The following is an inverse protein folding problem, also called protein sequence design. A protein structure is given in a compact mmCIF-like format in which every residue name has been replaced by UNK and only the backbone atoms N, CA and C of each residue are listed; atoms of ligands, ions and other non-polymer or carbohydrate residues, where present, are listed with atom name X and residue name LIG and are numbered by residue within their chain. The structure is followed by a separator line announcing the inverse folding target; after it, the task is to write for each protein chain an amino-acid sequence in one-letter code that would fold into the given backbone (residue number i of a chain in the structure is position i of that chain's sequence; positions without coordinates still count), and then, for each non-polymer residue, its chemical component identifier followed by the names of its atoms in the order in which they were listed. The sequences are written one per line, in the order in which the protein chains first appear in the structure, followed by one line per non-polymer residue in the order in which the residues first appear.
data_IF_814229574118
#
_entry.id   IF_814229574118
#
_cell.length_a   1.000
_cell.length_b   1.000
_cell.length_c   1.000
_cell.angle_alpha   90.00
_cell.angle_beta   90.00
_cell.angle_gamma   90.00
#
_symmetry.space_group_name_H-M   'P 1'
#
loop_
_entity.id
_entity.type
_entity.pdbx_description
1 polymer ?
#
# COMPACT_ATOMS: atom_id res chain seq x y z
N UNK A 1 24.53 1.93 -0.75
CA UNK A 1 23.47 3.43 -0.96
C UNK A 1 24.74 4.94 -1.03
N UNK A 2 24.16 6.06 -1.58
CA UNK A 2 24.27 6.83 -1.45
C UNK A 2 23.83 7.69 -0.32
N UNK A 3 25.24 7.47 0.94
CA UNK A 3 24.76 7.87 2.47
C UNK A 3 23.76 9.39 1.68
N UNK A 4 22.61 9.59 2.90
CA UNK A 4 21.77 10.94 2.68
C UNK A 4 22.27 12.05 3.76
N UNK A 5 23.24 12.35 3.50
CA UNK A 5 24.65 12.80 4.00
C UNK A 5 24.56 13.81 5.07
N UNK A 6 23.08 14.63 4.85
CA UNK A 6 22.94 15.52 6.17
C UNK A 6 21.76 15.37 6.65
N UNK A 7 21.54 15.27 8.56
CA UNK A 7 20.62 14.82 8.91
C UNK A 7 19.38 15.84 8.65
N UNK A 8 17.47 15.54 9.46
CA UNK A 8 16.96 16.57 9.05
C UNK A 8 17.37 17.76 9.65
N UNK A 9 17.66 17.64 11.20
CA UNK A 9 17.51 19.08 11.54
C UNK A 9 18.68 20.07 10.71
N UNK A 10 20.10 19.68 10.08
CA UNK A 10 20.97 20.13 9.30
C UNK A 10 19.60 20.46 7.76
N UNK A 11 18.93 19.95 7.62
CA UNK A 11 18.22 20.32 6.44
C UNK A 11 17.34 21.14 6.50
N UNK A 12 16.66 21.38 7.73
CA UNK A 12 15.63 22.00 8.47
C UNK A 12 16.37 23.88 8.84
N UNK A 13 17.51 23.53 9.06
CA UNK A 13 18.32 24.81 9.33
C UNK A 13 18.60 25.32 7.87
N UNK A 14 19.25 24.64 6.93
CA UNK A 14 19.48 25.33 5.63
C UNK A 14 18.20 25.96 5.04
N UNK A 15 17.40 25.26 5.54
CA UNK A 15 15.85 26.21 4.75
C UNK A 15 15.43 26.90 5.45
N UNK A 16 15.51 26.97 6.80
CA UNK A 16 15.17 28.56 7.62
C UNK A 16 16.15 29.58 6.95
N UNK A 17 17.57 29.30 7.11
CA UNK A 17 18.18 30.30 6.74
C UNK A 17 17.92 30.78 5.66
N UNK A 18 17.66 30.13 4.71
CA UNK A 18 17.48 30.70 3.29
C UNK A 18 16.07 31.40 2.99
N UNK A 19 15.39 30.86 3.84
CA UNK A 19 14.20 32.16 4.19
C UNK A 19 14.26 33.06 4.88
N UNK A 20 15.24 33.59 5.84
CA UNK A 20 16.05 34.31 6.12
C UNK A 20 17.05 35.32 5.55
N UNK A 21 17.00 34.93 4.16
CA UNK A 21 17.46 35.86 3.27
C UNK A 21 19.44 35.80 3.12
N UNK A 22 19.65 34.51 3.73
CA UNK A 22 21.45 34.35 3.98
C UNK A 22 21.50 34.14 2.51
N UNK A 23 22.62 34.22 2.37
CA UNK A 23 23.38 33.73 0.76
C UNK A 23 23.95 32.66 0.89
N UNK A 24 23.39 31.78 0.11
CA UNK A 24 24.06 29.99 0.20
C UNK A 24 25.52 29.91 0.47
N UNK A 25 25.98 30.55 -0.15
CA UNK A 25 28.00 30.63 0.63
C UNK A 25 27.80 30.65 2.30
N UNK A 26 27.18 31.76 2.80
CA UNK A 26 27.07 32.01 4.17
C UNK A 26 26.49 30.86 5.02
N UNK A 27 25.55 30.73 4.84
CA UNK A 27 24.64 29.06 4.99
C UNK A 27 26.05 27.78 4.86
N UNK A 28 26.56 27.94 4.20
CA UNK A 28 27.18 26.91 3.65
C UNK A 28 28.43 26.76 4.91
N UNK A 29 29.22 28.24 5.25
CA UNK A 29 30.22 28.64 6.08
C UNK A 29 30.04 28.17 7.54
N UNK A 30 28.86 29.22 7.92
CA UNK A 30 27.91 29.32 9.07
C UNK A 30 27.25 28.09 9.57
N UNK A 31 27.58 26.92 8.78
CA UNK A 31 27.20 25.25 9.06
C UNK A 31 28.06 25.04 9.41
N UNK A 32 29.36 24.81 8.91
CA UNK A 32 30.69 23.94 8.97
C UNK A 32 31.46 24.60 10.19
N UNK A 33 31.18 25.49 10.72
CA UNK A 33 31.48 26.45 12.34
C UNK A 33 30.82 26.24 13.19
N UNK A 34 29.40 26.12 13.01
CA UNK A 34 28.51 25.19 13.97
C UNK A 34 28.90 23.67 14.28
N UNK A 35 29.30 23.07 12.95
CA UNK A 35 29.38 21.68 13.12
C UNK A 35 30.48 21.28 12.69
N UNK A 36 32.35 21.52 13.00
CA UNK A 36 33.52 21.34 12.22
C UNK A 36 33.51 19.58 11.86
N UNK A 37 32.72 19.08 12.31
CA UNK A 37 33.06 17.24 12.09
C UNK A 37 31.66 16.81 11.40
N UNK A 38 31.29 17.56 10.52
CA UNK A 38 29.98 17.60 9.52
C UNK A 38 30.53 18.30 8.23
N UNK A 39 30.29 17.52 7.01
CA UNK A 39 31.01 17.71 5.56
C UNK A 39 30.37 18.70 4.95
N UNK A 40 31.09 19.66 3.97
CA UNK A 40 30.60 21.00 4.26
C UNK A 40 29.82 20.89 2.79
N UNK A 41 28.19 21.52 3.04
CA UNK A 41 27.47 21.56 2.02
C UNK A 41 27.55 22.48 0.98
N UNK A 42 27.52 22.02 -0.26
CA UNK A 42 27.85 22.74 -1.34
C UNK A 42 26.41 23.34 -1.64
N UNK A 43 27.15 24.50 -1.74
CA UNK A 43 25.72 25.43 -2.31
C UNK A 43 24.71 24.94 -3.67
N UNK A 44 24.92 24.08 -4.13
CA UNK A 44 23.90 23.13 -5.20
C UNK A 44 23.19 22.09 -4.46
N UNK A 45 24.21 21.63 -2.98
CA UNK A 45 22.82 20.69 -2.29
C UNK A 45 22.16 21.44 -1.12
N UNK A 46 22.52 22.34 -1.02
CA UNK A 46 21.68 23.75 -0.13
C UNK A 46 20.53 24.00 -1.15
N UNK A 47 20.80 24.37 -2.27
CA UNK A 47 20.05 24.99 -3.35
C UNK A 47 18.35 24.02 -3.69
N UNK A 48 18.99 22.68 -4.22
CA UNK A 48 18.23 21.04 -4.02
C UNK A 48 17.36 20.97 -3.10
N UNK A 49 17.57 21.23 -1.99
CA UNK A 49 16.96 20.60 -0.31
C UNK A 49 15.73 21.71 -0.44
N UNK A 50 16.53 23.09 -0.70
CA UNK A 50 15.55 23.98 -1.05
C UNK A 50 14.20 23.97 -1.85
N UNK A 51 14.79 23.75 -3.16
CA UNK A 51 13.85 23.42 -4.31
C UNK A 51 13.16 22.63 -4.12
N UNK A 52 13.54 21.43 -3.62
CA UNK A 52 12.32 19.87 -3.10
C UNK A 52 11.21 20.85 -1.92
N UNK A 53 11.88 21.47 -0.75
CA UNK A 53 10.85 21.91 -0.34
C UNK A 53 9.93 22.87 -0.64
N UNK A 54 10.05 23.68 -0.90
CA UNK A 54 9.18 24.76 -1.97
C UNK A 54 8.54 23.86 -3.09
N UNK A 55 8.47 22.68 -3.45
CA UNK A 55 8.15 21.89 -4.32
C UNK A 55 7.04 20.54 -3.47
N UNK A 56 7.42 20.10 -2.51
CA UNK A 56 6.83 19.29 -1.35
C UNK A 56 6.19 19.40 -0.18
N UNK A 57 6.70 20.85 0.51
CA UNK A 57 6.87 21.16 1.49
C UNK A 57 7.89 20.08 2.57
N UNK A 58 8.69 19.00 1.95
CA UNK A 58 9.19 18.08 2.57
C UNK A 58 10.58 17.98 2.57
N UNK A 59 11.70 18.88 4.15
CA UNK A 59 13.07 18.96 3.78
C UNK A 59 13.71 17.25 3.57
N UNK A 60 13.20 16.02 4.05
CA UNK A 60 13.54 15.06 3.62
C UNK A 60 13.41 14.40 2.62
N UNK A 61 14.21 13.57 2.10
CA UNK A 61 14.37 13.02 0.90
C UNK A 61 13.28 11.97 0.77
N UNK A 62 12.54 11.63 -0.19
CA UNK A 62 11.72 11.15 -0.44
C UNK A 62 12.10 9.52 -0.75
N UNK A 63 11.70 8.47 0.12
CA UNK A 63 12.45 7.31 -0.31
C UNK A 63 11.97 6.50 -1.20
N UNK A 64 13.18 5.81 -2.16
CA UNK A 64 13.90 5.84 -3.65
C UNK A 64 12.24 5.32 -4.17
N UNK A 65 12.08 6.66 -5.29
CA UNK A 65 10.48 5.96 -6.11
C UNK A 65 10.42 4.41 -5.96
N UNK A 66 9.32 3.92 -5.29
CA UNK A 66 9.41 2.44 -5.79
C UNK A 66 8.63 2.21 -6.89
N UNK A 67 9.09 1.22 -7.75
CA UNK A 67 8.69 0.99 -9.10
C UNK A 67 7.60 0.77 -8.97
N UNK A 68 6.54 1.62 -9.85
CA UNK A 68 5.38 1.50 -9.76
C UNK A 68 4.90 0.12 -9.98
N UNK A 69 4.07 -0.79 -9.26
CA UNK A 69 3.76 -1.99 -10.15
C UNK A 69 3.16 -2.17 -10.79
N UNK A 70 3.50 -2.99 -11.74
CA UNK A 70 2.98 -2.93 -13.52
C UNK A 70 1.72 -3.64 -12.83
N UNK A 71 0.33 -2.60 -13.32
CA UNK A 71 -0.93 -3.01 -12.70
C UNK A 71 -1.74 -4.09 -13.88
N UNK A 72 -2.54 -5.07 -13.40
CA UNK A 72 -2.94 -5.78 -14.37
C UNK A 72 -4.51 -4.76 -14.78
N UNK A 73 -4.64 -4.88 -16.59
CA UNK A 73 -5.52 -4.04 -17.08
C UNK A 73 -7.37 -3.96 -16.47
N UNK A 74 -7.74 -3.10 -16.23
CA UNK A 74 -9.24 -3.17 -16.04
C UNK A 74 -9.97 -4.44 -16.62
N UNK A 75 -9.67 -4.89 -17.65
CA UNK A 75 -10.46 -5.86 -18.60
C UNK A 75 -10.00 -7.16 -17.85
N UNK A 76 -8.23 -7.44 -17.58
CA UNK A 76 -8.02 -8.70 -16.94
C UNK A 76 -8.67 -8.75 -15.33
N UNK A 77 -8.78 -8.21 -14.76
CA UNK A 77 -9.50 -7.80 -13.32
C UNK A 77 -10.70 -8.20 -13.58
N UNK A 78 -11.46 -7.24 -14.40
CA UNK A 78 -12.89 -7.64 -15.20
C UNK A 78 -13.24 -9.14 -15.12
N UNK A 79 -12.20 -9.61 -15.95
CA UNK A 79 -12.01 -11.51 -16.51
C UNK A 79 -11.85 -12.18 -15.21
N UNK A 80 -11.00 -11.89 -14.58
CA UNK A 80 -10.81 -12.58 -13.07
C UNK A 80 -12.31 -12.51 -12.16
N UNK A 81 -12.47 -11.22 -11.74
CA UNK A 81 -14.19 -11.58 -11.33
C UNK A 81 -14.36 -12.30 -11.65
N UNK A 82 -15.42 -12.23 -13.12
CA UNK A 82 -16.68 -12.68 -13.90
C UNK A 82 -16.13 -13.98 -13.77
N UNK A 83 -14.58 -14.69 -13.86
CA UNK A 83 -14.94 -16.09 -13.67
C UNK A 83 -14.87 -16.20 -12.71
N UNK A 84 -15.22 -15.88 -11.67
CA UNK A 84 -14.98 -16.45 -10.35
C UNK A 84 -16.47 -16.16 -9.58
N UNK A 85 -17.25 -15.46 -10.09
CA UNK A 85 -18.93 -15.21 -10.42
C UNK A 85 -19.92 -15.99 -10.99
N UNK A 86 -19.02 -16.23 -12.32
CA UNK A 86 -19.66 -17.39 -13.18
C UNK A 86 -19.26 -19.22 -12.23
N UNK A 87 -18.31 -19.19 -12.21
CA UNK A 87 -18.01 -20.66 -11.44
C UNK A 87 -17.40 -20.25 -9.34
N UNK A 88 -17.60 -20.58 -8.33
CA UNK A 88 -17.56 -20.10 -7.10
C UNK A 88 -16.58 -21.58 -6.94
N UNK A 89 -16.39 -22.84 -7.70
CA UNK A 89 -15.61 -23.59 -7.46
C UNK A 89 -14.35 -23.47 -8.02
N UNK A 90 -14.25 -22.47 -9.16
CA UNK A 90 -12.69 -22.51 -9.68
C UNK A 90 -11.39 -22.12 -9.18
N UNK A 91 -10.96 -22.84 -9.27
CA UNK A 91 -9.58 -22.69 -8.52
C UNK A 91 -8.58 -21.45 -8.71
N UNK A 92 -7.98 -20.87 -7.97
CA UNK A 92 -7.37 -19.84 -8.34
C UNK A 92 -5.92 -19.60 -9.40
N UNK A 93 -5.42 -21.34 -9.10
CA UNK A 93 -4.20 -21.59 -10.30
C UNK A 93 -5.17 -22.40 -11.44
N UNK A 94 -6.49 -22.54 -11.81
CA UNK A 94 -7.55 -22.54 -13.05
C UNK A 94 -7.39 -21.02 -13.76
N UNK A 95 -7.97 -19.93 -13.22
CA UNK A 95 -7.63 -18.75 -13.63
C UNK A 95 -6.35 -18.06 -13.65
N UNK A 96 -5.63 -18.19 -13.06
CA UNK A 96 -4.45 -18.12 -13.02
C UNK A 96 -3.63 -18.09 -14.53
N UNK A 97 -3.45 -19.79 -14.85
CA UNK A 97 -3.08 -20.77 -16.28
C UNK A 97 -3.97 -19.71 -17.16
N UNK A 98 -5.50 -19.91 -16.89
CA UNK A 98 -6.09 -19.87 -18.33
C UNK A 98 -6.22 -17.87 -18.90
N UNK A 99 -5.29 -17.09 -17.81
CA UNK A 99 -4.62 -15.35 -18.19
C UNK A 99 -3.33 -15.43 -18.42
N UNK A 100 -2.60 -16.25 -18.01
CA UNK A 100 -1.04 -16.05 -18.30
C UNK A 100 -0.44 -15.34 -17.08
N UNK A 101 -0.97 -15.51 -15.78
CA UNK A 101 -0.81 -14.19 -14.66
C UNK A 101 -0.26 -15.36 -13.16
N UNK A 102 0.36 -14.66 -12.67
CA UNK A 102 0.37 -15.50 -11.27
C UNK A 102 -0.77 -15.64 -10.26
N UNK A 103 -0.39 -16.91 -9.73
CA UNK A 103 -1.77 -16.98 -8.39
C UNK A 103 -1.67 -15.73 -7.39
N UNK A 104 -0.63 -15.45 -7.57
CA UNK A 104 -0.56 -14.01 -6.41
C UNK A 104 -1.27 -13.38 -6.61
N UNK A 105 -0.58 -12.51 -7.89
CA UNK A 105 -2.04 -11.46 -8.70
C UNK A 105 -3.70 -11.58 -8.45
N UNK A 106 -3.69 -12.83 -8.94
CA UNK A 106 -5.13 -13.37 -8.65
C UNK A 106 -5.72 -13.35 -7.40
N UNK A 107 -4.89 -13.75 -6.42
CA UNK A 107 -5.03 -13.64 -4.92
C UNK A 107 -5.21 -12.28 -4.36
N UNK A 108 -4.63 -11.42 -5.29
CA UNK A 108 -4.81 -9.76 -4.67
C UNK A 108 -6.16 -9.44 -5.13
N UNK A 109 -6.42 -9.30 -6.69
CA UNK A 109 -7.49 -8.87 -7.43
C UNK A 109 -8.88 -9.69 -6.23
N UNK A 110 -8.34 -11.03 -6.09
CA UNK A 110 -10.07 -11.79 -5.70
C UNK A 110 -10.15 -11.18 -4.32
N UNK A 111 -9.64 -10.59 -3.42
CA UNK A 111 -9.17 -10.08 -2.09
C UNK A 111 -9.57 -8.77 -2.37
N UNK A 112 -9.38 -7.77 -3.09
CA UNK A 112 -9.85 -6.26 -3.60
C UNK A 112 -11.26 -6.21 -4.33
N UNK A 113 -11.50 -7.65 -4.15
CA UNK A 113 -12.85 -7.04 -4.60
C UNK A 113 -14.05 -8.16 -3.97
N UNK A 114 -13.64 -8.84 -2.49
CA UNK A 114 -14.69 -9.74 -1.64
C UNK A 114 -14.79 -10.82 -2.36
N UNK A 115 -14.38 -11.44 -3.49
CA UNK A 115 -14.49 -12.68 -4.07
C UNK A 115 -13.60 -13.67 -3.60
N UNK A 116 -12.30 -13.58 -2.65
CA UNK A 116 -11.44 -14.22 -1.87
C UNK A 116 -12.62 -15.25 -0.85
N UNK A 117 -13.95 -16.59 -1.28
CA UNK A 117 -13.75 -16.69 -0.41
C UNK A 117 -13.02 -17.74 0.54
N UNK A 118 -12.51 -17.52 1.64
CA UNK A 118 -11.73 -18.65 2.35
C UNK A 118 -12.17 -19.97 2.85
N UNK A 119 -11.74 -20.96 2.46
CA UNK A 119 -12.50 -22.40 2.90
C UNK A 119 -12.11 -22.77 4.33
N UNK A 120 -13.15 -22.01 4.99
CA UNK A 120 -13.26 -22.51 6.25
C UNK A 120 -13.69 -23.80 6.23
N UNK A 121 -13.15 -24.86 7.10
CA UNK A 121 -13.19 -26.49 6.60
C UNK A 121 -14.47 -26.66 7.45
N UNK A 122 -15.68 -27.09 6.52
CA UNK A 122 -16.59 -27.90 7.06
C UNK A 122 -16.32 -29.51 6.87
N UNK A 123 -15.53 -29.25 8.40
CA UNK A 123 -14.88 -30.90 8.95
C UNK A 123 -16.13 -30.94 9.59
N UNK A 124 -16.98 -31.99 9.31
CA UNK A 124 -17.98 -32.90 10.33
C UNK A 124 -17.52 -33.75 11.01
N UNK A 125 -17.25 -33.30 11.99
CA UNK A 125 -16.57 -35.04 12.99
C UNK A 125 -17.24 -33.81 14.48
N UNK A 126 -17.83 -34.64 15.31
CA UNK A 126 -18.30 -34.46 16.69
C UNK A 126 -17.15 -34.64 17.60
N UNK A 127 -16.48 -33.89 18.65
CA UNK A 127 -15.60 -34.25 19.56
C UNK A 127 -16.02 -33.21 20.55
N UNK A 128 -16.36 -33.68 21.88
CA UNK A 128 -16.63 -32.09 22.93
C UNK A 128 -14.70 -32.20 23.67
N UNK A 129 -13.70 -31.16 23.22
CA UNK A 129 -12.43 -31.34 23.97
C UNK A 129 -12.25 -29.89 24.35
N UNK A 130 -12.71 -29.11 25.43
CA UNK A 130 -12.32 -27.56 25.68
C UNK A 130 -11.39 -27.02 26.43
N UNK A 131 -10.46 -27.58 25.47
CA UNK A 131 -9.18 -26.94 25.53
C UNK A 131 -9.04 -25.10 25.67
N UNK A 132 -8.64 -24.75 26.94
CA UNK A 132 -8.58 -23.93 27.70
C UNK A 132 -7.67 -22.70 27.53
N UNK A 133 -8.04 -21.67 26.63
CA UNK A 133 -6.78 -20.79 26.19
C UNK A 133 -6.55 -19.61 27.40
N UNK A 134 -5.33 -20.19 28.19
CA UNK A 134 -4.71 -19.01 29.13
C UNK A 134 -4.74 -17.82 28.17
N UNK A 135 -5.53 -16.49 28.63
CA UNK A 135 -5.39 -15.03 27.94
C UNK A 135 -4.28 -14.88 29.02
N UNK A 136 -2.97 -14.74 28.40
CA UNK A 136 -1.90 -13.70 29.28
C UNK A 136 -2.61 -12.13 28.89
N UNK A 137 -3.33 -11.23 29.56
CA UNK A 137 -3.93 -9.79 29.70
C UNK A 137 -2.48 -8.97 29.53
N UNK A 138 -2.19 -7.99 28.32
CA UNK A 138 -1.95 -6.95 28.57
C UNK A 138 -3.13 -5.95 28.16
N UNK A 139 -3.10 -5.35 29.84
CA UNK A 139 -4.11 -3.46 29.59
C UNK A 139 -3.35 -3.16 28.83
N UNK A 140 -4.19 -2.09 27.89
CA UNK A 140 -3.83 -0.29 27.18
C UNK A 140 -5.16 -0.11 27.84
N UNK A 141 -4.84 1.06 28.21
CA UNK A 141 -6.54 2.01 28.95
C UNK A 141 -6.45 3.08 27.28
N UNK A 142 -7.91 2.93 26.75
CA UNK A 142 -8.35 3.65 25.82
C UNK A 142 -9.38 4.10 25.99
N UNK A 143 -9.93 5.52 26.05
CA UNK A 143 -11.01 5.70 26.55
C UNK A 143 -12.16 5.73 25.04
N UNK A 144 -13.54 5.25 25.87
CA UNK A 144 -14.68 5.13 24.87
C UNK A 144 -15.35 6.37 24.30
N UNK A 145 -16.00 6.21 23.19
CA UNK A 145 -17.14 7.07 23.06
C UNK A 145 -17.80 6.16 22.52
N UNK A 146 -19.12 6.69 22.06
CA UNK A 146 -20.25 6.08 21.41
C UNK A 146 -21.11 7.37 20.25
N UNK A 147 -21.51 7.33 19.35
CA UNK A 147 -22.02 5.90 18.96
C UNK A 147 -22.21 5.81 17.44
N UNK A 148 -23.13 5.91 16.25
CA UNK A 148 -23.96 5.82 15.62
C UNK A 148 -24.57 4.89 14.58
N UNK A 149 -26.23 4.81 14.24
CA UNK A 149 -26.87 4.50 13.33
C UNK A 149 -25.97 4.86 11.58
N UNK A 150 -26.49 4.39 10.64
CA UNK A 150 -27.20 3.11 9.94
C UNK A 150 -26.42 2.75 8.36
N UNK A 151 -26.55 1.48 8.18
CA UNK A 151 -27.76 0.69 7.64
C UNK A 151 -28.21 0.69 6.29
N UNK A 152 -28.11 -0.14 5.41
CA UNK A 152 -28.73 -0.18 3.81
C UNK A 152 -27.77 0.64 2.94
N UNK A 153 -28.01 0.61 1.99
CA UNK A 153 -27.97 -0.28 0.64
C UNK A 153 -27.30 -1.20 0.11
N UNK A 154 -27.91 -2.89 -0.57
CA UNK A 154 -27.05 -3.45 -1.37
C UNK A 154 -28.52 -3.58 -2.61
N UNK A 155 -27.72 -3.59 -3.84
CA UNK A 155 -29.00 -3.58 -4.68
C UNK A 155 -28.32 -3.34 -6.07
N UNK A 156 -28.54 -3.71 -7.22
CA UNK A 156 -28.01 -3.66 -8.41
C UNK A 156 -26.73 -4.31 -8.50
N UNK A 157 -26.33 -5.36 -9.32
CA UNK A 157 -26.67 -5.59 -10.47
C UNK A 157 -26.57 -7.31 -10.31
N UNK A 158 -27.97 -7.85 -10.88
CA UNK A 158 -27.85 -8.89 -11.65
C UNK A 158 -28.99 -9.04 -13.15
N UNK A 159 -27.85 -9.53 -14.00
CA UNK A 159 -28.06 -9.64 -15.61
C UNK A 159 -27.50 -9.74 -16.33
N UNK A 160 -26.42 -11.05 -16.26
CA UNK A 160 -25.67 -11.49 -17.38
C UNK A 160 -25.79 -13.36 -17.69
N UNK A 161 -26.66 -13.74 -18.22
CA UNK A 161 -27.29 -14.84 -18.38
C UNK A 161 -25.24 -15.67 -18.91
N UNK A 162 -24.87 -16.59 -17.89
CA UNK A 162 -23.74 -17.83 -19.13
C UNK A 162 -24.71 -18.70 -20.00
N UNK A 163 -24.63 -18.14 -20.94
CA UNK A 163 -25.33 -19.16 -22.35
C UNK A 163 -24.19 -20.06 -22.54
N UNK A 164 -24.35 -21.31 -22.04
CA UNK A 164 -23.57 -22.26 -22.55
C UNK A 164 -24.12 -22.46 -24.33
N UNK A 165 -23.03 -22.05 -25.39
CA UNK A 165 -23.02 -22.45 -26.76
C UNK A 165 -22.57 -24.07 -26.95
N UNK A 166 -23.02 -24.90 -26.43
CA UNK A 166 -23.03 -25.83 -27.14
C UNK A 166 -23.13 -26.60 -28.79
N UNK A 167 -22.32 -26.22 -29.58
CA UNK A 167 -22.50 -26.46 -30.88
C UNK A 167 -22.25 -27.75 -31.99
N UNK A 168 -22.50 -28.89 -31.84
CA UNK A 168 -22.17 -30.14 -32.56
C UNK A 168 -22.96 -29.56 -33.83
N UNK A 169 -22.34 -29.47 -34.79
CA UNK A 169 -22.85 -30.09 -36.09
C UNK A 169 -21.22 -29.88 -36.87
N UNK A 170 -20.60 -30.69 -38.11
CA UNK A 170 -21.83 -32.19 -38.32
C UNK A 170 -19.99 -32.96 -38.62
#
# INVERSE_FOLDING_TARGET
MPNDVYFTDERIYFVKEFFRGVSLRTISNNFVEKNPNRPKPSPATIKNIVKRFNATGNVNREGNYKQPRKALSKDIIATICQKKQCDNNLSISAIAKSLNISTTSVRSVLRENDLYEIFSHQTGASSNQSISRKKKSKQVNGKINKSHEATIVNDLFNKSSCTNGDLQQK
#
